data_IF_750014235473
#
_entry.id   IF_750014235473
#
_cell.length_a   1.000
_cell.length_b   1.000
_cell.length_c   1.000
_cell.angle_alpha   90.00
_cell.angle_beta   90.00
_cell.angle_gamma   90.00
#
_symmetry.space_group_name_H-M   'P 1'
#
loop_
_entity.id
_entity.type
_entity.pdbx_description
1 polymer ?
#
# COMPACT_ATOMS: atom_id res chain seq x y z
N UNK A 1 -0.82 -16.19 8.10
CA UNK A 1 -2.39 -17.35 8.20
C UNK A 1 -2.61 -16.59 6.61
N UNK A 2 -3.28 -16.94 5.38
CA UNK A 2 -3.82 -16.70 3.96
C UNK A 2 -5.36 -16.46 4.45
N UNK A 3 -5.97 -16.00 3.63
CA UNK A 3 -7.29 -15.59 3.81
C UNK A 3 -8.31 -17.05 3.54
N UNK A 4 -7.68 -17.64 2.24
CA UNK A 4 -8.29 -19.14 2.42
C UNK A 4 -8.08 -20.45 3.53
N UNK A 5 -6.70 -20.32 4.27
CA UNK A 5 -6.72 -20.97 4.93
C UNK A 5 -7.81 -20.88 6.16
N UNK A 6 -7.50 -19.46 6.58
CA UNK A 6 -8.40 -18.83 7.94
C UNK A 6 -10.14 -19.06 7.38
N UNK A 7 -10.66 -19.23 6.77
CA UNK A 7 -12.04 -19.49 5.37
C UNK A 7 -12.32 -20.84 5.77
N UNK A 8 -11.29 -21.93 5.85
CA UNK A 8 -11.57 -23.03 5.84
C UNK A 8 -11.80 -23.28 7.52
N UNK A 9 -11.01 -22.42 8.40
CA UNK A 9 -10.38 -22.87 9.88
C UNK A 9 -11.90 -22.61 10.24
N UNK A 10 -12.33 -21.58 9.71
CA UNK A 10 -13.66 -20.69 10.25
C UNK A 10 -15.00 -22.09 9.42
N UNK A 11 -15.17 -22.09 8.54
CA UNK A 11 -16.11 -23.12 7.86
C UNK A 11 -15.87 -24.63 8.92
N UNK A 12 -14.44 -25.18 9.12
CA UNK A 12 -14.38 -26.14 9.94
C UNK A 12 -14.98 -25.82 11.36
N UNK A 13 -14.77 -25.22 11.83
CA UNK A 13 -15.83 -24.62 13.13
C UNK A 13 -17.10 -25.27 13.39
N UNK A 14 -17.65 -24.99 12.21
CA UNK A 14 -19.37 -25.09 11.81
C UNK A 14 -19.65 -26.66 11.39
N UNK A 15 -18.47 -26.96 10.75
CA UNK A 15 -18.93 -28.35 10.05
C UNK A 15 -17.87 -28.73 9.29
N UNK A 16 -18.43 -29.15 7.91
CA UNK A 16 -17.85 -29.35 6.78
C UNK A 16 -18.12 -28.40 5.67
N UNK A 17 -17.00 -28.53 4.91
CA UNK A 17 -17.20 -27.81 3.74
C UNK A 17 -18.47 -28.03 2.93
N UNK A 18 -19.00 -28.72 2.60
CA UNK A 18 -20.24 -29.50 1.59
C UNK A 18 -21.39 -29.22 2.67
N UNK A 19 -21.80 -29.11 4.19
CA UNK A 19 -22.65 -29.14 4.66
C UNK A 19 -23.07 -27.19 4.94
N UNK A 20 -21.75 -26.62 5.39
CA UNK A 20 -21.59 -25.02 4.80
C UNK A 20 -21.99 -24.42 3.36
N UNK A 21 -21.65 -24.67 2.41
CA UNK A 21 -22.49 -24.57 1.07
C UNK A 21 -23.58 -25.06 1.09
N UNK A 22 -24.05 -26.09 1.42
CA UNK A 22 -25.77 -25.76 1.45
C UNK A 22 -26.44 -25.32 2.57
N UNK A 23 -26.16 -24.90 3.70
CA UNK A 23 -26.34 -24.11 4.45
C UNK A 23 -26.47 -22.36 3.80
N UNK A 24 -25.56 -22.34 2.89
CA UNK A 24 -25.40 -20.69 2.85
C UNK A 24 -26.25 -21.00 0.91
N UNK A 25 -26.62 -22.12 0.65
CA UNK A 25 -27.40 -21.86 -0.44
C UNK A 25 -26.34 -21.87 -1.65
N UNK A 26 -25.21 -22.51 -1.51
CA UNK A 26 -24.20 -21.94 -2.66
C UNK A 26 -23.98 -23.72 -3.38
N UNK A 27 -23.69 -23.72 -4.43
CA UNK A 27 -22.60 -25.32 -5.20
C UNK A 27 -21.59 -25.52 -4.41
N UNK A 28 -21.53 -26.72 -3.53
CA UNK A 28 -20.28 -26.90 -3.26
C UNK A 28 -19.12 -27.12 -4.01
N UNK A 29 -19.09 -27.10 -5.64
CA UNK A 29 -17.87 -26.51 -6.39
C UNK A 29 -17.49 -25.50 -6.30
N UNK A 30 -18.05 -24.10 -6.44
CA UNK A 30 -18.16 -22.76 -6.72
C UNK A 30 -17.57 -22.88 -4.84
N UNK A 31 -18.06 -23.13 -3.82
CA UNK A 31 -17.14 -22.78 -2.73
C UNK A 31 -15.67 -23.44 -2.51
N UNK A 32 -15.85 -24.73 -3.15
CA UNK A 32 -14.50 -25.46 -3.53
C UNK A 32 -13.36 -24.68 -4.15
N UNK A 33 -13.66 -23.93 -5.16
CA UNK A 33 -12.76 -22.44 -6.61
C UNK A 33 -12.73 -21.36 -5.85
N UNK A 34 -13.74 -20.91 -4.56
CA UNK A 34 -12.93 -19.77 -3.84
C UNK A 34 -12.18 -19.85 -2.79
N UNK A 35 -12.40 -21.18 -2.41
CA UNK A 35 -11.37 -21.34 -1.06
C UNK A 35 -10.05 -21.94 -1.27
N UNK A 36 -9.95 -22.18 -2.76
CA UNK A 36 -8.51 -22.19 -3.62
C UNK A 36 -8.24 -20.17 -3.76
N UNK A 37 -8.94 -19.66 -4.10
CA UNK A 37 -8.38 -18.20 -4.43
C UNK A 37 -9.77 -17.26 -4.28
N UNK A 38 -9.30 -17.00 -3.12
CA UNK A 38 -10.58 -16.10 -2.59
C UNK A 38 -10.41 -14.18 -3.66
N UNK A 39 -9.27 -14.26 -3.52
CA UNK A 39 -9.11 -12.80 -4.10
C UNK A 39 -9.41 -12.97 -5.58
N UNK A 40 -10.05 -14.01 -6.14
CA UNK A 40 -10.33 -13.97 -7.81
C UNK A 40 -12.24 -14.37 -7.47
N UNK A 41 -12.53 -14.18 -6.47
CA UNK A 41 -14.04 -14.68 -6.29
C UNK A 41 -14.82 -13.21 -6.52
N UNK A 42 -15.85 -13.48 -6.79
CA UNK A 42 -16.71 -12.00 -6.57
C UNK A 42 -17.67 -11.36 -5.45
N UNK A 43 -17.62 -10.34 -4.95
CA UNK A 43 -17.67 -9.69 -3.97
C UNK A 43 -19.15 -10.24 -3.57
N UNK A 44 -20.14 -10.58 -4.56
CA UNK A 44 -21.06 -11.27 -3.85
C UNK A 44 -20.97 -12.51 -3.41
N UNK A 45 -19.96 -13.15 -3.09
CA UNK A 45 -19.91 -14.92 -3.34
C UNK A 45 -19.18 -14.21 -1.88
N UNK A 46 -18.41 -13.80 -2.02
CA UNK A 46 -17.43 -13.51 -0.82
C UNK A 46 -18.38 -13.00 0.99
N UNK A 47 -19.53 -12.00 0.37
CA UNK A 47 -20.56 -10.68 1.41
C UNK A 47 -21.39 -12.79 1.74
N UNK A 48 -21.61 -13.50 0.97
CA UNK A 48 -22.42 -14.35 1.04
C UNK A 48 -21.88 -15.47 1.85
N UNK A 49 -20.35 -15.78 1.76
CA UNK A 49 -19.68 -16.33 2.89
C UNK A 49 -19.55 -15.97 4.08
N UNK A 50 -19.24 -14.95 4.15
CA UNK A 50 -18.76 -14.08 5.31
C UNK A 50 -20.19 -13.73 6.04
N UNK A 51 -21.30 -13.51 5.51
CA UNK A 51 -22.92 -13.84 6.30
C UNK A 51 -22.93 -15.20 6.48
N UNK A 52 -22.75 -15.90 6.02
CA UNK A 52 -23.12 -17.36 6.35
C UNK A 52 -22.09 -18.22 7.75
N UNK A 53 -20.69 -17.38 8.00
CA UNK A 53 -19.68 -17.22 9.01
C UNK A 53 -20.27 -16.54 10.13
N UNK A 54 -20.84 -15.39 9.85
CA UNK A 54 -20.92 -14.42 10.89
C UNK A 54 -19.66 -13.60 11.00
N UNK A 55 -18.90 -13.30 10.10
CA UNK A 55 -17.94 -12.67 10.16
C UNK A 55 -17.60 -10.98 8.85
N UNK A 56 -17.32 -9.87 9.27
CA UNK A 56 -17.46 -8.91 8.55
C UNK A 56 -16.16 -9.10 7.28
N UNK A 57 -16.81 -8.89 6.30
CA UNK A 57 -15.80 -8.69 4.73
C UNK A 57 -14.46 -8.36 5.16
N UNK A 58 -14.63 -6.72 5.61
CA UNK A 58 -13.51 -6.00 6.26
C UNK A 58 -12.51 -7.26 7.10
N UNK A 59 -13.03 -7.60 7.85
CA UNK A 59 -12.13 -8.30 8.68
C UNK A 59 -11.64 -9.44 7.72
N UNK A 60 -12.08 -9.90 6.88
CA UNK A 60 -11.51 -11.32 5.68
C UNK A 60 -10.09 -10.35 4.74
N UNK A 61 -10.89 -9.02 5.22
CA UNK A 61 -9.64 -7.64 3.94
C UNK A 61 -8.12 -8.09 4.47
N UNK A 62 -8.45 -7.54 5.72
CA UNK A 62 -6.99 -7.47 6.68
C UNK A 62 -6.42 -8.74 6.57
N UNK A 63 -7.01 -10.32 6.62
CA UNK A 63 -5.91 -11.27 6.72
C UNK A 63 -5.20 -11.66 5.38
N UNK A 64 -4.29 -12.37 5.97
CA UNK A 64 -3.21 -12.62 4.87
C UNK A 64 -2.26 -11.66 4.29
N UNK A 65 -3.09 -9.82 4.38
CA UNK A 65 -2.36 -8.46 4.07
C UNK A 65 -0.85 -9.17 5.16
N UNK A 66 0.47 -8.89 4.47
CA UNK A 66 1.55 -8.46 5.00
C UNK A 66 0.95 -7.29 5.52
N UNK A 67 1.18 -7.06 6.56
CA UNK A 67 0.94 -5.59 7.26
C UNK A 67 2.40 -4.91 6.93
N UNK A 68 1.82 -4.88 5.72
CA UNK A 68 2.35 -3.09 4.31
C UNK A 68 1.68 -1.65 5.23
N UNK A 69 2.11 -1.76 6.94
CA UNK A 69 2.32 -0.82 7.43
C UNK A 69 2.75 0.29 6.44
N UNK A 70 2.47 1.47 5.93
CA UNK A 70 2.69 2.30 5.01
C UNK A 70 3.98 2.69 5.65
N UNK A 71 4.71 1.81 6.18
CA UNK A 71 5.87 2.64 6.93
C UNK A 71 7.03 2.47 5.71
N UNK A 72 6.57 1.95 4.67
CA UNK A 72 7.18 2.14 3.60
C UNK A 72 5.95 2.76 2.53
N UNK A 73 6.13 4.19 2.88
CA UNK A 73 6.07 5.08 1.49
C UNK A 73 6.97 4.64 0.95
N UNK A 74 6.72 4.03 -0.44
CA UNK A 74 7.44 4.59 -1.44
C UNK A 74 7.37 6.02 -1.66
N UNK A 75 8.30 6.78 -1.22
CA UNK A 75 8.85 8.26 -1.43
C UNK A 75 8.73 8.49 -2.60
N UNK A 76 8.18 9.59 -3.17
CA UNK A 76 7.74 10.45 -4.38
C UNK A 76 9.42 10.37 -5.23
N UNK A 77 10.03 9.84 -4.24
CA UNK A 77 11.56 9.63 -5.10
C UNK A 77 12.19 8.26 -4.86
N UNK A 78 12.71 7.57 -5.96
CA UNK A 78 13.38 6.46 -5.84
C UNK A 78 14.76 6.90 -5.68
N UNK A 79 15.84 7.63 -5.84
CA UNK A 79 16.59 7.96 -4.86
C UNK A 79 16.49 8.15 -3.77
N UNK A 80 17.16 7.97 -2.82
CA UNK A 80 17.31 8.16 -1.60
C UNK A 80 18.07 9.43 -0.73
N UNK A 81 19.27 9.66 -1.70
CA UNK A 81 19.73 10.83 -1.59
C UNK A 81 18.64 12.07 -1.60
N UNK A 82 17.79 12.22 -2.85
CA UNK A 82 17.21 12.89 -3.33
C UNK A 82 15.44 13.09 -2.39
N UNK A 83 15.37 12.13 -1.44
CA UNK A 83 14.36 12.60 -0.62
C UNK A 83 14.72 12.57 0.36
N UNK A 84 15.94 12.63 1.32
CA UNK A 84 16.30 13.40 2.12
C UNK A 84 16.52 15.27 2.02
N UNK A 85 17.08 15.21 0.72
CA UNK A 85 16.81 16.80 0.42
C UNK A 85 15.55 16.86 0.16
N UNK A 86 14.66 16.97 0.02
CA UNK A 86 13.34 17.06 -0.51
C UNK A 86 12.99 17.42 0.91
N UNK A 87 13.20 16.84 1.80
CA UNK A 87 12.82 16.65 3.37
C UNK A 87 13.17 17.78 4.72
N UNK A 88 14.37 18.27 3.90
CA UNK A 88 15.17 19.17 4.29
C UNK A 88 14.85 20.74 3.62
N UNK A 89 14.42 20.47 2.73
CA UNK A 89 13.88 22.02 2.15
C UNK A 89 12.40 21.87 2.44
N UNK A 90 11.71 20.80 2.38
CA UNK A 90 10.32 21.02 3.09
C UNK A 90 10.23 21.55 4.79
N UNK A 91 11.15 20.97 5.79
CA UNK A 91 11.00 21.06 7.12
C UNK A 91 11.92 22.32 7.19
N UNK A 92 12.85 23.24 6.48
CA UNK A 92 13.73 24.59 6.77
C UNK A 92 12.72 25.41 5.96
N UNK A 93 12.46 27.11 6.66
CA UNK A 93 11.35 27.55 5.72
C UNK A 93 13.01 28.37 4.90
N UNK A 94 13.78 28.77 5.63
CA UNK A 94 14.79 29.82 4.79
C UNK A 94 15.61 28.86 3.39
N UNK A 95 15.52 27.16 3.85
CA UNK A 95 15.91 26.58 2.51
C UNK A 95 15.13 26.28 1.54
N UNK A 96 13.87 25.96 1.84
CA UNK A 96 12.85 26.46 0.61
C UNK A 96 12.77 27.44 0.12
N UNK A 97 12.81 28.76 0.84
CA UNK A 97 12.92 29.92 -0.28
C UNK A 97 13.82 29.56 -1.33
N UNK A 98 15.10 29.44 -1.44
CA UNK A 98 15.80 28.87 -2.29
C UNK A 98 14.78 28.15 -3.57
N UNK A 99 14.29 27.38 -3.91
CA UNK A 99 12.89 27.03 -4.60
C UNK A 99 12.07 27.60 -5.27
N UNK A 100 11.67 28.69 -3.85
CA UNK A 100 10.20 29.65 -4.64
C UNK A 100 11.43 30.46 -5.30
N UNK A 101 12.54 31.10 -5.04
CA UNK A 101 13.56 31.79 -5.75
C UNK A 101 13.66 31.25 -7.62
N UNK A 102 14.01 29.80 -7.28
CA UNK A 102 14.00 28.85 -9.02
C UNK A 102 13.16 29.03 -9.42
N UNK A 103 12.13 29.19 -8.81
CA UNK A 103 10.65 29.47 -9.68
C UNK A 103 11.01 30.43 -10.61
N UNK A 104 10.76 29.96 -11.98
CA UNK A 104 11.11 30.87 -13.31
C UNK A 104 12.22 31.15 -13.50
N UNK A 105 13.24 30.56 -13.15
CA UNK A 105 14.54 30.11 -13.99
C UNK A 105 14.37 29.81 -14.90
N UNK A 106 15.47 30.20 -16.06
CA UNK A 106 16.08 28.99 -17.17
C UNK A 106 17.27 28.37 -16.54
N UNK A 107 17.05 27.26 -17.69
CA UNK A 107 18.02 26.08 -16.82
C UNK A 107 19.50 26.68 -16.83
N UNK A 108 19.81 27.12 -17.87
CA UNK A 108 21.42 28.14 -18.06
C UNK A 108 21.64 29.47 -17.07
N UNK A 109 20.54 30.12 -16.40
CA UNK A 109 20.91 30.68 -15.05
C UNK A 109 20.72 29.80 -13.77
N UNK A 110 20.25 28.75 -13.74
CA UNK A 110 20.22 27.86 -12.68
C UNK A 110 22.04 27.21 -12.76
N UNK A 111 22.20 26.55 -14.17
CA UNK A 111 23.64 26.75 -13.91
C UNK A 111 24.66 27.82 -13.59
N UNK A 112 24.68 28.75 -14.00
CA UNK A 112 25.21 30.26 -13.44
C UNK A 112 25.03 29.87 -11.79
N UNK A 113 23.82 29.51 -11.29
CA UNK A 113 23.69 29.80 -9.98
C UNK A 113 24.72 28.84 -8.95
N UNK A 114 24.72 27.42 -9.68
CA UNK A 114 25.81 26.28 -8.97
C UNK A 114 26.66 26.74 -9.28
N UNK A 115 27.74 27.22 -10.55
CA UNK A 115 28.69 27.20 -10.12
C UNK A 115 29.38 28.74 -9.50
N UNK A 116 28.41 29.57 -8.92
CA UNK A 116 28.40 30.67 -8.00
C UNK A 116 28.42 30.03 -6.67
N UNK A 117 27.27 29.18 -6.06
CA UNK A 117 27.27 28.59 -5.01
C UNK A 117 28.55 27.60 -4.82
N UNK A 118 29.37 27.08 -5.70
CA UNK A 118 29.99 25.97 -5.69
C UNK A 118 31.58 27.26 -5.49
N UNK A 119 31.48 28.42 -6.33
CA UNK A 119 32.89 29.57 -5.75
C UNK A 119 32.69 30.07 -4.36
N UNK A 120 31.22 30.22 -3.87
CA UNK A 120 31.50 30.41 -2.66
C UNK A 120 31.84 29.39 -1.65
N UNK A 121 31.63 27.88 -1.86
CA UNK A 121 31.96 27.30 -0.90
C UNK A 121 33.68 26.91 -1.15
N UNK A 122 34.27 27.58 -1.87
CA UNK A 122 35.45 27.31 -2.01
C UNK A 122 36.17 28.41 -1.16
N UNK A 123 35.69 29.55 -1.13
CA UNK A 123 36.15 30.42 -0.29
C UNK A 123 36.21 30.12 1.13
N UNK A 124 35.38 28.85 1.68
CA UNK A 124 34.90 28.56 3.39
C UNK A 124 36.16 27.10 3.01
N UNK A 125 36.59 26.46 2.27
CA UNK A 125 37.84 25.69 2.17
C UNK A 125 38.70 25.67 2.58
#
# INVERSE_FOLDING_TARGET
MTREDYLKEKIKEQGTQREFAAKIGMPPSTLFSILRNVGGASIDNIIKICKGLNIKPDELAEIGEEITIPSETKGYYTNSEAAEFAEYLRTRPGARMLFSAAKDMSKEEMEETVKYIEFLKSKHK
#
